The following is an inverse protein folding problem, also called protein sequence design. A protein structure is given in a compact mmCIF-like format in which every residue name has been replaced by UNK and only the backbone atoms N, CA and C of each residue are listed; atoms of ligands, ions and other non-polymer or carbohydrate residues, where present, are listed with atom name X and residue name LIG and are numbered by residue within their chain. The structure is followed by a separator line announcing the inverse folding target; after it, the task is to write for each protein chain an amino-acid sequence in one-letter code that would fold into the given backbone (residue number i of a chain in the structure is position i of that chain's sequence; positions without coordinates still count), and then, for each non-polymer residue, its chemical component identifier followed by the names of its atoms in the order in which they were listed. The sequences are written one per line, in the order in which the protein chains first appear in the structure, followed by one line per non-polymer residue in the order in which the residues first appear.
data_IF_012207429256
#
_entry.id   IF_012207429256
#
_cell.length_a   1.000
_cell.length_b   1.000
_cell.length_c   1.000
_cell.angle_alpha   90.00
_cell.angle_beta   90.00
_cell.angle_gamma   90.00
#
_symmetry.space_group_name_H-M   'P 1'
#
loop_
_entity.id
_entity.type
_entity.pdbx_description
1 polymer ?
#
# COMPACT_ATOMS: atom_id res chain seq x y z
N UNK A 1 20.21 -39.50 -33.01
CA UNK A 1 19.14 -37.97 -33.09
C UNK A 1 19.29 -37.45 -34.35
N UNK A 2 18.85 -37.16 -35.21
CA UNK A 2 18.64 -36.16 -36.26
C UNK A 2 19.12 -34.60 -36.12
N UNK A 3 20.49 -34.48 -35.80
CA UNK A 3 20.83 -33.03 -35.40
C UNK A 3 19.76 -31.41 -36.05
N UNK A 4 19.74 -30.52 -35.40
CA UNK A 4 19.32 -29.43 -36.31
C UNK A 4 20.32 -29.10 -36.93
N UNK A 5 19.57 -28.49 -38.28
CA UNK A 5 20.54 -28.67 -38.97
C UNK A 5 20.49 -26.49 -39.66
N UNK A 6 21.83 -25.58 -38.69
CA UNK A 6 21.74 -24.16 -38.98
C UNK A 6 21.22 -23.79 -40.36
N UNK A 7 20.37 -23.36 -41.02
CA UNK A 7 19.95 -22.69 -42.01
C UNK A 7 20.71 -21.63 -42.42
N UNK A 8 21.06 -21.88 -43.53
CA UNK A 8 22.15 -20.76 -44.26
C UNK A 8 21.87 -19.34 -44.56
N UNK A 9 23.02 -18.64 -45.32
CA UNK A 9 22.85 -17.42 -45.56
C UNK A 9 21.59 -16.91 -46.41
N UNK A 10 21.53 -17.54 -47.58
CA UNK A 10 20.76 -17.51 -48.68
C UNK A 10 19.02 -17.82 -47.73
N UNK A 11 19.10 -19.18 -47.16
CA UNK A 11 17.42 -19.71 -46.26
C UNK A 11 17.19 -18.58 -45.65
N UNK A 12 18.27 -17.97 -44.77
CA UNK A 12 17.65 -16.56 -43.71
C UNK A 12 17.58 -15.50 -44.96
N UNK A 13 18.16 -15.19 -45.80
CA UNK A 13 17.88 -13.75 -46.70
C UNK A 13 16.38 -14.29 -47.23
N UNK A 14 15.75 -15.44 -47.61
CA UNK A 14 14.68 -15.82 -48.25
C UNK A 14 13.54 -15.69 -46.83
N UNK A 15 13.86 -16.27 -45.79
CA UNK A 15 12.66 -16.37 -44.36
C UNK A 15 12.69 -14.48 -44.65
N UNK A 16 13.75 -13.64 -44.29
CA UNK A 16 13.82 -12.16 -44.10
C UNK A 16 12.70 -11.56 -45.03
N UNK A 17 12.71 -11.85 -46.80
CA UNK A 17 11.87 -11.75 -47.49
C UNK A 17 10.40 -12.01 -47.61
N UNK A 18 10.07 -13.30 -47.21
CA UNK A 18 8.98 -13.97 -46.98
C UNK A 18 8.32 -13.01 -45.68
N UNK A 19 9.42 -12.92 -44.48
CA UNK A 19 8.57 -11.92 -43.62
C UNK A 19 8.19 -10.52 -44.24
N UNK A 20 8.86 -9.89 -45.01
CA UNK A 20 8.42 -8.64 -45.30
C UNK A 20 7.58 -8.83 -46.06
N UNK A 21 7.29 -9.45 -46.80
CA UNK A 21 5.99 -9.90 -47.82
C UNK A 21 4.58 -10.24 -47.02
N UNK A 22 5.16 -11.41 -46.00
CA UNK A 22 4.21 -11.35 -44.77
C UNK A 22 3.02 -10.13 -44.19
N UNK A 23 4.16 -9.01 -43.54
CA UNK A 23 3.81 -8.37 -42.96
C UNK A 23 2.90 -7.17 -44.24
N UNK A 24 3.19 -7.37 -45.24
CA UNK A 24 2.86 -6.32 -46.58
C UNK A 24 1.77 -7.03 -46.47
N UNK A 25 1.46 -8.10 -47.04
CA UNK A 25 0.26 -8.73 -47.22
C UNK A 25 -1.38 -8.66 -45.58
N UNK A 26 -0.24 -8.97 -44.36
CA UNK A 26 -1.32 -8.72 -43.77
C UNK A 26 -1.94 -7.47 -43.75
N UNK A 27 -0.90 -6.25 -43.91
CA UNK A 27 -1.57 -4.70 -43.60
C UNK A 27 -2.96 -4.49 -44.76
N UNK A 28 -2.40 -5.12 -46.11
CA UNK A 28 -3.49 -5.39 -47.45
C UNK A 28 -4.44 -5.89 -47.12
N UNK A 29 -4.80 -6.65 -46.56
CA UNK A 29 -6.02 -7.51 -46.18
C UNK A 29 -6.50 -7.19 -44.89
N UNK A 30 -5.91 -6.29 -43.63
CA UNK A 30 -6.58 -5.80 -43.28
C UNK A 30 -7.60 -5.06 -43.19
N UNK A 31 -8.91 -5.33 -42.39
CA UNK A 31 -10.51 -5.09 -42.70
C UNK A 31 -10.05 -3.36 -41.77
N UNK A 32 -10.90 -2.16 -43.01
CA UNK A 32 -10.47 -0.72 -42.51
C UNK A 32 -11.07 -0.20 -41.47
N UNK A 33 -11.03 0.70 -40.78
CA UNK A 33 -11.44 1.38 -39.89
C UNK A 33 -12.97 1.30 -39.74
N UNK A 34 -13.93 1.42 -40.77
CA UNK A 34 -15.07 1.19 -41.32
C UNK A 34 -15.53 0.19 -41.00
N UNK A 35 -15.38 -0.98 -41.40
CA UNK A 35 -15.14 -2.44 -41.06
C UNK A 35 -16.57 -2.87 -39.68
N UNK A 36 -17.68 -3.21 -39.93
CA UNK A 36 -18.64 -3.41 -39.01
C UNK A 36 -17.95 -4.16 -37.86
N UNK A 37 -17.24 -5.11 -38.37
CA UNK A 37 -16.43 -6.24 -36.98
C UNK A 37 -15.69 -5.29 -36.22
N UNK A 38 -14.97 -3.96 -36.96
CA UNK A 38 -13.71 -3.69 -36.42
C UNK A 38 -14.29 -2.46 -35.30
N UNK A 39 -15.52 -1.70 -36.04
CA UNK A 39 -16.25 -0.67 -35.52
C UNK A 39 -16.79 -1.71 -34.43
N UNK A 40 -17.44 -2.58 -34.19
CA UNK A 40 -17.98 -3.44 -32.88
C UNK A 40 -17.32 -3.60 -32.09
N UNK A 41 -15.81 -4.22 -32.06
CA UNK A 41 -14.47 -4.68 -31.39
C UNK A 41 -13.92 -2.91 -30.61
N UNK A 42 -14.10 -2.08 -31.39
CA UNK A 42 -13.77 -0.60 -30.45
C UNK A 42 -14.93 -0.07 -29.78
N UNK A 43 -16.27 -0.26 -30.10
CA UNK A 43 -17.21 -0.03 -28.96
C UNK A 43 -17.28 -0.81 -27.64
N UNK A 44 -16.92 -2.10 -27.91
CA UNK A 44 -16.57 -3.14 -27.07
C UNK A 44 -15.46 -2.87 -25.62
N UNK A 45 -14.61 -2.56 -26.45
CA UNK A 45 -12.84 -1.96 -26.14
C UNK A 45 -13.36 -0.61 -24.73
N UNK A 46 -13.79 0.17 -25.84
CA UNK A 46 -14.32 1.68 -24.89
C UNK A 46 -15.41 1.32 -23.72
N UNK A 47 -16.69 0.43 -24.10
CA UNK A 47 -17.30 0.35 -23.29
C UNK A 47 -16.43 -0.55 -21.65
N UNK A 48 -15.91 -1.81 -22.25
CA UNK A 48 -14.80 -2.03 -21.20
C UNK A 48 -13.94 -0.96 -20.44
N UNK A 49 -13.47 -0.22 -21.13
CA UNK A 49 -12.47 1.10 -20.41
C UNK A 49 -13.49 1.68 -19.94
N UNK A 50 -14.60 1.90 -20.05
CA UNK A 50 -15.30 2.92 -19.68
C UNK A 50 -15.80 2.58 -18.12
N UNK A 51 -16.20 1.09 -18.27
CA UNK A 51 -17.11 0.39 -16.80
C UNK A 51 -15.53 0.19 -15.76
N UNK A 52 -14.19 0.04 -16.54
CA UNK A 52 -13.19 -0.25 -15.73
C UNK A 52 -12.66 1.17 -14.84
N UNK A 53 -13.42 2.46 -15.32
CA UNK A 53 -13.15 3.95 -14.87
C UNK A 53 -13.79 4.17 -14.21
N UNK A 54 -15.25 3.77 -14.25
CA UNK A 54 -16.26 3.98 -13.51
C UNK A 54 -15.65 3.40 -11.67
N UNK A 55 -15.73 2.20 -12.01
CA UNK A 55 -14.63 1.49 -11.04
C UNK A 55 -13.47 1.35 -10.35
N UNK A 56 -12.50 2.10 -11.30
CA UNK A 56 -11.39 2.88 -10.59
C UNK A 56 -12.31 3.86 -9.71
N UNK A 57 -13.10 4.41 -10.07
CA UNK A 57 -13.12 5.61 -9.86
C UNK A 57 -14.27 5.87 -8.06
N UNK A 58 -15.13 4.29 -8.30
CA UNK A 58 -15.73 4.26 -7.25
C UNK A 58 -14.97 3.69 -5.91
N UNK A 59 -13.77 2.82 -6.45
CA UNK A 59 -12.61 2.13 -5.85
C UNK A 59 -11.60 3.23 -4.80
N UNK A 60 -11.17 4.64 -5.91
CA UNK A 60 -10.94 5.67 -5.17
C UNK A 60 -11.31 5.93 -4.07
N UNK A 61 -12.53 6.30 -3.93
CA UNK A 61 -13.47 7.13 -3.38
C UNK A 61 -13.49 6.41 -2.30
N UNK A 62 -13.96 5.17 -2.29
CA UNK A 62 -13.85 4.30 -0.50
C UNK A 62 -12.68 4.33 -0.15
N UNK A 63 -11.31 4.28 -1.15
CA UNK A 63 -10.30 4.15 -0.04
C UNK A 63 -9.83 5.54 0.53
N UNK A 64 -10.52 6.78 -0.35
CA UNK A 64 -10.04 8.02 0.17
C UNK A 64 -10.74 7.86 1.60
N UNK A 65 -12.07 7.28 1.96
CA UNK A 65 -13.37 7.50 3.05
C UNK A 65 -11.98 6.71 4.15
N UNK A 66 -11.71 4.86 3.45
CA UNK A 66 -10.97 4.49 4.99
C UNK A 66 -10.39 4.91 5.25
N UNK A 67 -9.41 5.32 4.09
CA UNK A 67 -7.95 6.49 4.49
C UNK A 67 -8.41 7.40 5.83
N UNK A 68 -9.12 8.30 5.78
CA UNK A 68 -9.61 9.35 6.38
C UNK A 68 -9.86 8.72 7.96
N UNK A 69 -10.98 7.69 7.96
CA UNK A 69 -11.60 6.85 9.07
C UNK A 69 -10.32 6.02 10.07
N UNK A 70 -9.01 5.61 8.89
CA UNK A 70 -7.71 5.01 9.91
C UNK A 70 -7.02 6.61 10.20
N UNK A 71 -7.21 7.22 9.60
CA UNK A 71 -6.06 8.74 10.01
C UNK A 71 -6.64 9.37 11.55
N UNK A 72 -7.82 9.61 11.46
CA UNK A 72 -9.05 9.68 12.86
C UNK A 72 -8.78 8.86 13.67
N UNK A 73 -9.04 7.16 13.84
CA UNK A 73 -8.86 5.88 14.73
C UNK A 73 -7.16 6.03 15.17
N UNK A 74 -6.82 6.62 14.43
CA UNK A 74 -4.80 6.34 14.48
C UNK A 74 -4.66 7.48 15.52
N UNK A 75 -5.22 8.76 15.06
CA UNK A 75 -5.07 9.87 16.09
C UNK A 75 -5.75 9.71 17.47
N UNK A 76 -6.55 9.59 17.44
CA UNK A 76 -7.39 8.80 18.68
C UNK A 76 -6.79 7.83 19.60
N UNK A 77 -6.43 7.26 19.15
CA UNK A 77 -5.49 5.86 19.85
C UNK A 77 -4.32 6.56 20.45
N UNK A 78 -3.37 7.45 19.50
CA UNK A 78 -2.61 7.94 19.97
C UNK A 78 -3.01 8.83 21.40
N UNK A 79 -4.01 10.02 21.20
CA UNK A 79 -4.20 10.35 21.95
C UNK A 79 -4.53 9.43 23.47
N UNK A 80 -5.28 8.46 23.16
CA UNK A 80 -5.67 8.16 24.42
C UNK A 80 -4.24 7.56 25.41
N UNK A 81 -3.44 6.67 23.82
CA UNK A 81 -2.53 6.58 24.78
C UNK A 81 -1.07 7.43 25.91
N UNK A 82 -1.14 8.94 24.91
CA UNK A 82 -0.37 9.80 25.57
C UNK A 82 -1.39 10.18 26.87
N UNK A 83 -2.66 10.31 26.86
CA UNK A 83 -3.31 10.58 28.59
C UNK A 83 -3.17 9.24 29.46
N UNK A 84 -2.79 8.06 29.00
CA UNK A 84 -2.59 6.84 29.93
C UNK A 84 -0.82 6.95 30.54
N UNK A 85 -0.10 7.48 29.14
CA UNK A 85 1.24 7.71 30.01
C UNK A 85 1.51 9.06 31.11
N UNK A 86 0.95 9.94 30.51
CA UNK A 86 0.69 11.07 31.75
C UNK A 86 -0.20 10.46 32.78
N UNK A 87 -1.40 10.03 32.80
CA UNK A 87 -1.68 9.64 34.14
C UNK A 87 -1.35 8.59 35.04
N UNK A 88 -0.20 7.29 34.15
CA UNK A 88 0.80 6.54 34.77
C UNK A 88 1.95 7.13 34.88
N UNK A 89 2.77 8.52 34.72
CA UNK A 89 3.52 9.38 35.28
C UNK A 89 2.71 10.08 36.67
N UNK A 90 1.62 10.40 36.19
CA UNK A 90 1.16 10.99 37.81
C UNK A 90 0.87 9.96 38.86
N UNK A 91 0.01 8.49 38.92
CA UNK A 91 0.42 7.99 40.05
C UNK A 91 1.63 7.31 40.17
N UNK A 92 3.12 7.20 39.48
CA UNK A 92 4.42 6.88 39.83
C UNK A 92 4.67 8.28 40.79
N UNK A 93 4.50 9.21 40.52
CA UNK A 93 5.03 10.54 41.12
C UNK A 93 4.15 10.71 42.86
N UNK A 94 3.08 10.27 42.42
CA UNK A 94 2.53 9.99 43.82
C UNK A 94 2.71 9.13 44.83
N UNK A 95 2.98 7.71 44.61
CA UNK A 95 3.70 7.01 44.92
C UNK A 95 5.09 6.86 45.65
N UNK A 96 5.33 7.53 45.01
CA UNK A 96 6.93 8.27 45.25
C UNK A 96 6.93 9.28 46.25
N UNK A 97 6.06 10.24 46.39
CA UNK A 97 5.90 11.13 47.38
C UNK A 97 5.26 10.89 48.38
N UNK A 98 4.70 9.66 48.33
CA UNK A 98 3.86 8.74 50.08
C UNK A 98 5.45 7.75 50.47
N UNK A 99 6.20 7.54 49.87
CA UNK A 99 7.18 6.68 50.05
C UNK A 99 7.86 7.73 50.46
N UNK A 100 8.75 8.30 49.66
CA UNK A 100 9.26 9.93 50.61
C UNK A 100 8.54 10.39 52.02
N UNK A 101 7.49 10.51 52.18
CA UNK A 101 6.86 10.76 53.40
C UNK A 101 7.04 10.00 54.50
N UNK A 102 6.63 8.67 53.83
CA UNK A 102 6.85 7.43 55.11
C UNK A 102 8.27 6.93 55.14
N UNK A 103 9.22 7.32 54.52
CA UNK A 103 10.84 7.69 55.18
C UNK A 103 11.25 8.51 56.02
N UNK A 104 10.87 10.29 55.44
CA UNK A 104 10.96 10.74 56.42
C UNK A 104 10.34 10.94 57.85
N UNK A 105 8.81 10.40 57.96
CA UNK A 105 8.26 9.90 59.13
C UNK A 105 8.59 9.09 59.80
N UNK A 106 9.50 7.94 59.48
CA UNK A 106 10.57 7.26 59.91
C UNK A 106 11.85 7.44 60.46
N UNK A 107 12.69 8.80 59.49
CA UNK A 107 13.64 8.80 60.19
C UNK A 107 13.41 10.26 61.36
N UNK A 108 12.64 10.74 61.09
CA UNK A 108 12.54 11.72 62.43
C UNK A 108 11.86 11.16 63.32
N UNK A 109 11.13 9.80 63.41
CA UNK A 109 10.94 8.88 64.90
C UNK A 109 12.53 8.44 65.46
N UNK A 110 12.96 8.23 64.51
CA UNK A 110 14.69 7.15 64.97
C UNK A 110 15.04 8.44 65.36
N UNK A 111 15.72 9.87 64.80
CA UNK A 111 16.21 11.11 65.30
C UNK A 111 15.42 11.15 67.10
N UNK A 112 13.92 11.60 67.07
CA UNK A 112 13.33 11.44 68.31
C UNK A 112 13.86 10.14 69.24
N UNK A 113 13.93 9.22 69.01
CA UNK A 113 14.63 8.48 70.09
C UNK A 113 15.71 8.51 70.35
N UNK A 114 16.58 9.15 69.58
CA UNK A 114 18.08 9.04 69.65
C UNK A 114 18.39 10.82 70.54
N UNK A 115 17.36 11.39 70.77
CA UNK A 115 17.54 12.73 71.65
C UNK A 115 17.13 12.63 73.20
N UNK A 116 16.34 11.10 73.52
CA UNK A 116 15.64 10.73 74.62
C UNK A 116 16.42 9.79 75.71
N UNK A 117 18.00 9.37 75.01
CA UNK A 117 19.24 9.15 75.66
C UNK A 117 19.85 9.83 75.84
#
# INVERSE_FOLDING_TARGET
MRGFKEPGFADRQKAAQQARQSIVQKFKSQPGPDDPEVVKRRQEREAAAARREQQRLEREAAKAEQKRLEEEAKAAEAARLAREAEEAAARAAELEAEQKAKRDARYAARKARGKKK
#
